data_IF_111819181763
#
_entry.id   IF_111819181763
#
_cell.length_a   1.000
_cell.length_b   1.000
_cell.length_c   1.000
_cell.angle_alpha   90.00
_cell.angle_beta   90.00
_cell.angle_gamma   90.00
#
_symmetry.space_group_name_H-M   'P 1'
#
loop_
_entity.id
_entity.type
_entity.pdbx_description
1 polymer ?
#
# COMPACT_ATOMS: atom_id res chain seq x y z
N UNK A 1 6.23 -12.44 23.25
CA UNK A 1 4.78 -12.47 22.30
C UNK A 1 5.80 -11.28 21.32
N UNK A 2 5.54 -11.89 20.00
CA UNK A 2 6.38 -11.08 19.00
C UNK A 2 5.06 -10.65 17.92
N UNK A 3 4.67 -9.48 18.04
CA UNK A 3 3.43 -8.37 17.71
C UNK A 3 4.45 -8.23 16.22
N UNK A 4 4.00 -9.12 15.01
CA UNK A 4 4.07 -8.89 13.84
C UNK A 4 3.60 -7.48 13.54
N UNK A 5 4.31 -6.52 13.44
CA UNK A 5 4.49 -5.02 13.23
C UNK A 5 4.51 -5.43 11.61
N UNK A 6 3.46 -4.87 10.55
CA UNK A 6 3.46 -4.83 9.36
C UNK A 6 5.02 -4.05 8.62
N UNK A 7 5.40 -4.49 7.77
CA UNK A 7 6.57 -3.38 6.82
C UNK A 7 5.59 -2.26 5.83
N UNK A 8 6.43 -1.58 5.49
CA UNK A 8 6.57 -0.36 4.79
C UNK A 8 6.21 -1.27 3.39
N UNK A 9 5.98 -1.71 2.23
CA UNK A 9 6.48 -2.21 0.96
C UNK A 9 7.57 -1.70 0.33
N UNK A 10 7.45 0.09 0.60
CA UNK A 10 8.11 0.43 -0.54
C UNK A 10 9.42 1.26 0.46
N UNK A 11 9.65 1.25 2.15
CA UNK A 11 10.44 1.82 2.86
C UNK A 11 11.17 0.68 3.77
N UNK A 12 10.46 -0.59 4.56
CA UNK A 12 10.68 -1.26 5.11
C UNK A 12 10.94 -0.99 6.75
N UNK A 13 10.07 0.33 7.04
CA UNK A 13 10.08 1.11 7.75
C UNK A 13 8.25 -0.06 8.53
N UNK A 14 8.50 0.11 9.97
CA UNK A 14 7.34 -0.07 10.36
C UNK A 14 6.23 0.52 10.29
N UNK A 15 5.10 0.18 9.83
CA UNK A 15 3.95 0.71 9.74
C UNK A 15 3.06 0.86 11.14
N UNK A 16 3.40 1.70 11.72
CA UNK A 16 2.86 2.28 12.79
C UNK A 16 1.24 3.03 12.77
N UNK A 17 0.74 3.00 11.49
CA UNK A 17 -0.51 3.44 10.68
C UNK A 17 -1.57 2.61 9.86
N UNK A 18 -2.28 1.77 10.32
CA UNK A 18 -2.71 1.19 9.08
C UNK A 18 -3.42 1.88 8.22
N UNK A 19 -4.16 2.62 8.07
CA UNK A 19 -4.41 3.85 7.66
C UNK A 19 -4.09 3.70 5.87
N UNK A 20 -2.70 3.59 5.17
CA UNK A 20 -2.01 3.36 3.92
C UNK A 20 -2.00 1.90 3.20
N UNK A 21 -3.11 1.50 2.56
CA UNK A 21 -3.14 0.12 1.25
C UNK A 21 -3.44 0.20 0.23
N UNK A 22 -2.62 -0.47 -0.20
CA UNK A 22 -3.37 -0.69 -1.89
C UNK A 22 -3.24 -2.07 -2.54
N UNK A 23 -4.30 -2.75 -2.92
CA UNK A 23 -4.67 -3.96 -3.82
C UNK A 23 -4.12 -3.29 -5.12
N UNK A 24 -3.15 -4.75 -5.05
CA UNK A 24 -2.60 -4.77 -6.05
C UNK A 24 -2.46 -6.22 -6.97
N UNK A 25 -1.94 -6.14 -8.08
CA UNK A 25 -1.99 -7.68 -8.84
C UNK A 25 -1.54 -8.66 -8.07
N UNK A 26 -0.35 -8.26 -7.43
CA UNK A 26 0.24 -9.44 -6.49
C UNK A 26 -0.28 -9.26 -4.97
N UNK A 27 -1.29 -8.52 -4.44
CA UNK A 27 -1.86 -8.26 -3.33
C UNK A 27 -2.17 -7.57 -2.40
N UNK A 28 -2.12 -7.26 -1.08
CA UNK A 28 -2.79 -6.28 -0.52
C UNK A 28 -1.30 -5.82 -0.22
N UNK A 29 -1.05 -4.53 -0.33
CA UNK A 29 -0.09 -3.51 0.34
C UNK A 29 0.34 -2.86 0.94
N UNK A 30 1.01 -2.86 2.00
CA UNK A 30 0.84 -1.98 3.38
C UNK A 30 2.22 -1.07 3.17
N UNK A 31 1.29 0.59 3.80
CA UNK A 31 2.93 1.38 3.81
C UNK A 31 2.43 2.12 4.35
N UNK A 32 3.22 2.71 5.28
CA UNK A 32 3.72 4.02 6.23
C UNK A 32 3.04 5.20 6.10
N UNK A 33 2.86 5.48 5.26
CA UNK A 33 2.40 6.86 5.02
C UNK A 33 1.85 7.05 3.35
N UNK A 34 1.10 8.45 3.16
CA UNK A 34 0.68 8.44 1.61
C UNK A 34 1.57 8.50 1.12
N UNK A 35 2.75 9.03 1.38
CA UNK A 35 4.09 9.48 0.43
C UNK A 35 4.75 7.85 0.06
N UNK A 36 4.45 6.99 0.67
CA UNK A 36 4.86 5.83 0.17
C UNK A 36 3.97 5.04 -0.80
N UNK A 37 2.90 5.05 -0.51
CA UNK A 37 1.74 4.91 -1.15
C UNK A 37 1.83 5.72 -2.86
N UNK A 38 1.72 7.39 -2.64
CA UNK A 38 2.21 7.60 -4.09
C UNK A 38 3.28 7.50 -4.75
N UNK A 39 4.61 7.06 -3.85
CA UNK A 39 5.74 6.75 -4.58
C UNK A 39 5.94 5.10 -5.73
N UNK A 40 5.07 4.22 -4.34
CA UNK A 40 4.86 3.17 -5.08
C UNK A 40 3.70 2.71 -6.63
N UNK A 41 2.69 3.91 -6.60
CA UNK A 41 1.45 3.76 -7.53
C UNK A 41 2.64 4.30 -8.80
N UNK A 42 3.69 5.26 -8.65
CA UNK A 42 4.39 6.07 -9.55
C UNK A 42 5.28 4.96 -9.66
N UNK A 43 5.94 4.39 -9.47
CA UNK A 43 7.14 3.50 -9.83
C UNK A 43 6.74 1.84 -10.21
N UNK A 44 5.31 1.89 -9.92
CA UNK A 44 4.79 0.34 -9.71
C UNK A 44 3.58 0.10 -10.95
N UNK A 45 3.19 1.04 -12.16
CA UNK A 45 1.87 1.14 -12.42
C UNK A 45 1.76 -0.09 -13.00
N UNK A 46 2.37 -1.01 -13.69
CA UNK A 46 1.65 -2.35 -13.85
C UNK A 46 1.61 -3.03 -12.96
N UNK A 47 1.69 -3.02 -11.96
CA UNK A 47 1.32 -3.88 -10.73
C UNK A 47 -0.09 -3.28 -10.09
N UNK A 48 -0.20 -1.74 -10.22
CA UNK A 48 -1.64 -1.66 -9.89
C UNK A 48 -2.90 -2.28 -10.62
N UNK A 49 -4.17 -2.38 -10.18
CA UNK A 49 -5.29 -3.42 -10.13
C UNK A 49 -5.52 -1.69 -11.57
N UNK A 50 -6.42 -2.02 -12.47
CA UNK A 50 -7.06 -1.27 -13.17
C UNK A 50 -8.10 -0.52 -12.17
N UNK A 51 -8.11 0.99 -11.91
CA UNK A 51 -9.03 1.87 -11.49
C UNK A 51 -10.64 1.20 -11.24
N UNK A 52 -10.81 -0.05 -10.22
CA UNK A 52 -12.28 0.07 -10.22
C UNK A 52 -12.88 0.85 -9.70
N UNK A 53 -14.08 1.21 -10.48
CA UNK A 53 -14.73 2.60 -10.93
C UNK A 53 -15.36 2.90 -9.46
N UNK A 54 -14.86 3.55 -8.64
CA UNK A 54 -15.36 4.01 -6.81
C UNK A 54 -16.80 4.78 -7.50
N UNK A 55 -17.52 3.87 -7.59
CA UNK A 55 -19.21 4.24 -8.07
C UNK A 55 -19.24 5.19 -6.31
N UNK A 56 -18.89 6.30 -6.60
CA UNK A 56 -19.49 7.31 -5.72
C UNK A 56 -21.27 7.13 -5.75
N UNK A 57 -21.06 7.35 -4.32
CA UNK A 57 -22.24 6.84 -3.35
C UNK A 57 -22.69 8.17 -2.46
#
# INVERSE_FOLDING_TARGET
MQSIKKECTLCDLAVEISGFKLETKEGLQHFCCEGCLSIYRLLNPHKLLPPLNEKKK
#
